data_IF_547121607007
#
_entry.id   IF_547121607007
#
_cell.length_a   1.000
_cell.length_b   1.000
_cell.length_c   1.000
_cell.angle_alpha   90.00
_cell.angle_beta   90.00
_cell.angle_gamma   90.00
#
_symmetry.space_group_name_H-M   'P 1'
#
loop_
_entity.id
_entity.type
_entity.pdbx_description
1 polymer ?
#
# COMPACT_ATOMS: atom_id res chain seq x y z
N UNK A 1 40.82 -3.05 -14.79
CA UNK A 1 39.92 -2.00 -14.42
C UNK A 1 39.00 -2.43 -15.88
N UNK A 2 38.27 -4.21 -15.93
CA UNK A 2 37.47 -4.35 -16.91
C UNK A 2 36.07 -3.63 -16.64
N UNK A 3 35.76 -2.79 -17.62
CA UNK A 3 34.34 -2.04 -17.61
C UNK A 3 33.59 -3.38 -18.24
N UNK A 4 32.76 -3.43 -17.45
CA UNK A 4 31.88 -4.80 -17.69
C UNK A 4 30.51 -3.91 -18.94
N UNK A 5 30.65 -4.37 -19.41
CA UNK A 5 29.14 -3.82 -20.87
C UNK A 5 27.80 -3.46 -20.59
N UNK A 6 27.40 -2.54 -20.58
CA UNK A 6 25.54 -2.71 -19.80
C UNK A 6 24.84 -3.96 -20.74
N UNK A 7 25.06 -5.13 -19.84
CA UNK A 7 23.44 -6.06 -20.73
C UNK A 7 22.01 -5.08 -20.90
N UNK A 8 21.87 -4.92 -22.30
CA UNK A 8 21.43 -4.51 -22.76
C UNK A 8 19.99 -5.51 -22.54
N UNK A 9 19.30 -5.29 -21.03
CA UNK A 9 18.25 -6.15 -20.83
C UNK A 9 17.05 -6.11 -21.43
N UNK A 10 16.85 -6.42 -22.40
CA UNK A 10 15.68 -6.79 -23.05
C UNK A 10 14.79 -7.85 -22.96
N UNK A 11 15.06 -8.32 -21.47
CA UNK A 11 14.11 -9.67 -21.07
C UNK A 11 13.35 -9.21 -20.87
N UNK A 12 11.83 -9.65 -20.63
CA UNK A 12 10.82 -9.96 -20.30
C UNK A 12 11.06 -9.56 -18.19
N UNK A 13 10.35 -8.91 -17.85
CA UNK A 13 10.23 -8.19 -16.58
C UNK A 13 10.55 -9.90 -15.86
N UNK A 14 11.13 -10.02 -14.89
CA UNK A 14 11.23 -10.87 -13.96
C UNK A 14 10.58 -10.31 -12.39
N UNK A 15 9.23 -11.22 -12.31
CA UNK A 15 8.40 -10.96 -11.06
C UNK A 15 9.24 -11.73 -10.04
N UNK A 16 10.09 -12.89 -10.18
CA UNK A 16 10.71 -13.46 -9.40
C UNK A 16 12.28 -12.28 -8.75
N UNK A 17 12.81 -11.65 -9.37
CA UNK A 17 13.99 -11.37 -8.88
C UNK A 17 14.42 -10.89 -7.36
N UNK A 18 13.66 -10.57 -6.87
CA UNK A 18 13.67 -9.85 -5.23
C UNK A 18 13.73 -11.65 -4.58
N UNK A 19 12.71 -12.60 -4.61
CA UNK A 19 12.75 -13.62 -4.32
C UNK A 19 14.39 -14.23 -4.36
N UNK A 20 14.58 -14.22 -5.83
CA UNK A 20 15.75 -14.96 -6.06
C UNK A 20 17.23 -14.35 -5.37
N UNK A 21 16.71 -13.08 -5.08
CA UNK A 21 18.18 -12.12 -4.69
C UNK A 21 18.50 -12.88 -3.27
N UNK A 22 17.69 -12.62 -2.56
CA UNK A 22 17.56 -12.89 -0.98
C UNK A 22 16.29 -13.80 -0.27
N UNK A 23 15.63 -14.35 -0.48
CA UNK A 23 14.37 -15.40 0.20
C UNK A 23 13.83 -15.00 1.13
N UNK A 24 15.07 -15.09 2.21
CA UNK A 24 14.49 -14.51 3.42
C UNK A 24 14.54 -13.26 3.54
N UNK A 25 15.34 -11.67 3.47
CA UNK A 25 14.66 -10.55 3.43
C UNK A 25 13.28 -10.37 2.36
N UNK A 26 13.38 -10.86 1.65
CA UNK A 26 11.88 -10.89 0.61
C UNK A 26 10.43 -11.07 1.55
N UNK A 27 10.79 -12.74 2.48
CA UNK A 27 9.73 -13.21 3.63
C UNK A 27 9.89 -11.80 4.45
N UNK A 28 10.46 -11.02 5.33
CA UNK A 28 10.88 -10.43 6.03
C UNK A 28 10.48 -9.47 5.65
N UNK A 29 10.13 -8.58 4.37
CA UNK A 29 9.77 -7.45 4.12
C UNK A 29 8.55 -7.80 4.42
N UNK A 30 7.75 -8.59 2.98
CA UNK A 30 6.95 -8.76 2.83
C UNK A 30 5.58 -8.85 4.54
N UNK A 31 5.72 -9.82 5.22
CA UNK A 31 4.98 -10.07 6.36
C UNK A 31 5.26 -8.56 6.85
N UNK A 32 6.41 -8.00 7.27
CA UNK A 32 6.38 -6.56 8.07
C UNK A 32 5.27 -5.32 7.48
N UNK A 33 5.44 -5.72 6.12
CA UNK A 33 4.65 -4.66 5.32
C UNK A 33 2.51 -5.43 5.59
N UNK A 34 2.71 -6.41 5.56
CA UNK A 34 0.99 -6.72 6.01
C UNK A 34 0.61 -6.69 7.14
N UNK A 35 1.65 -6.59 8.21
CA UNK A 35 1.25 -5.93 9.88
C UNK A 35 0.00 -4.97 9.60
N UNK A 36 0.26 -3.42 8.57
CA UNK A 36 -0.67 -2.74 8.37
C UNK A 36 -1.95 -2.99 8.13
N UNK A 37 -2.30 -3.69 6.92
CA UNK A 37 -3.64 -4.16 6.93
C UNK A 37 -4.14 -5.68 8.25
N UNK A 38 -3.11 -6.37 8.79
CA UNK A 38 -3.31 -6.68 9.82
C UNK A 38 -3.84 -6.62 11.03
N UNK A 39 -3.59 -5.40 11.19
CA UNK A 39 -4.66 -4.62 12.15
C UNK A 39 -5.71 -4.31 12.18
N UNK A 40 -6.57 -4.41 11.17
CA UNK A 40 -7.60 -3.91 10.96
C UNK A 40 -8.36 -5.56 11.02
N UNK A 41 -7.80 -6.26 9.96
CA UNK A 41 -8.36 -7.94 9.83
C UNK A 41 -8.20 -8.71 11.43
N UNK A 42 -7.49 -8.14 12.39
CA UNK A 42 -7.45 -8.75 13.72
C UNK A 42 -8.77 -7.95 14.73
N UNK A 43 -8.71 -7.25 14.24
CA UNK A 43 -10.04 -6.25 14.82
C UNK A 43 -11.10 -6.40 14.56
N UNK A 44 -11.53 -6.52 13.32
CA UNK A 44 -12.41 -7.42 12.63
C UNK A 44 -13.02 -8.48 13.16
N UNK A 45 -11.95 -9.77 13.41
CA UNK A 45 -12.17 -10.84 14.08
C UNK A 45 -12.24 -10.68 15.30
N UNK A 46 -12.39 -9.71 16.18
CA UNK A 46 -13.07 -9.88 17.46
C UNK A 46 -11.38 -10.26 17.88
N UNK A 47 -10.07 -10.03 17.68
CA UNK A 47 -9.13 -10.70 18.04
C UNK A 47 -8.42 -10.02 19.19
N UNK A 48 -7.99 -8.53 18.46
CA UNK A 48 -7.22 -7.67 19.34
C UNK A 48 -7.79 -6.31 18.66
N UNK A 49 -8.07 -5.56 19.42
CA UNK A 49 -8.21 -4.51 19.63
C UNK A 49 -7.35 -3.14 18.32
N UNK A 50 -8.00 -2.32 17.47
CA UNK A 50 -7.36 -1.53 16.20
C UNK A 50 -5.64 -1.06 17.50
N UNK A 51 -6.10 -0.01 18.57
CA UNK A 51 -5.12 0.94 19.36
C UNK A 51 -3.72 -0.09 19.85
N UNK A 52 -3.88 -1.14 20.21
CA UNK A 52 -3.12 -2.52 20.32
C UNK A 52 -2.12 -2.87 19.23
N UNK A 53 -2.79 -3.06 18.06
CA UNK A 53 -2.29 -3.77 17.12
C UNK A 53 -1.28 -2.58 16.10
N UNK A 54 -1.75 -1.53 16.53
CA UNK A 54 -0.81 -0.29 15.62
C UNK A 54 0.07 -0.03 16.60
N UNK A 55 0.41 -0.01 17.90
CA UNK A 55 1.29 0.02 18.23
C UNK A 55 2.36 -1.48 18.87
N UNK A 56 1.68 -2.72 18.56
CA UNK A 56 2.72 -3.79 18.71
C UNK A 56 2.43 -4.36 17.82
N UNK A 57 2.21 -4.11 16.05
CA UNK A 57 2.30 -5.02 14.91
C UNK A 57 2.58 -3.88 13.79
N UNK A 58 1.63 -2.81 13.15
CA UNK A 58 1.78 -1.99 12.87
C UNK A 58 3.40 -0.90 12.89
N UNK A 59 3.34 -1.12 13.55
CA UNK A 59 4.59 0.23 14.02
C UNK A 59 6.07 -0.57 14.10
N UNK A 60 6.12 -1.77 14.83
CA UNK A 60 7.35 -2.93 14.35
C UNK A 60 7.43 -3.50 13.29
N UNK A 61 6.44 -3.37 12.57
CA UNK A 61 6.31 -3.60 11.27
C UNK A 61 6.86 -2.70 10.30
N UNK A 62 6.78 -1.65 10.50
CA UNK A 62 7.33 -0.25 10.00
C UNK A 62 8.78 0.08 10.35
N UNK A 63 9.05 -0.15 10.98
CA UNK A 63 10.69 -0.15 11.99
C UNK A 63 11.31 -1.49 11.12
N UNK A 64 10.92 -3.01 11.29
CA UNK A 64 11.26 -4.01 10.61
C UNK A 64 11.74 -3.76 9.25
N UNK A 65 10.50 -3.04 8.20
CA UNK A 65 10.67 -2.63 6.94
C UNK A 65 12.02 -1.69 6.68
N UNK A 66 12.05 -0.66 7.69
CA UNK A 66 13.16 0.51 7.05
C UNK A 66 14.68 -0.10 7.55
N UNK A 67 14.81 -0.81 8.52
CA UNK A 67 15.86 -1.85 9.38
C UNK A 67 16.18 -2.92 7.65
N UNK A 68 15.13 -3.30 7.31
CA UNK A 68 15.40 -4.12 5.99
C UNK A 68 16.16 -3.83 5.12
N UNK A 69 15.32 -2.51 4.44
CA UNK A 69 15.96 -1.09 3.76
C UNK A 69 17.45 -1.33 3.72
N UNK A 70 17.61 -0.83 5.41
CA UNK A 70 19.13 -0.52 5.42
C UNK A 70 20.14 -1.54 5.83
N UNK A 71 19.67 -3.13 6.25
CA UNK A 71 20.31 -3.90 5.80
C UNK A 71 20.97 -4.53 4.48
N UNK A 72 19.83 -4.68 3.83
CA UNK A 72 19.70 -4.89 2.55
C UNK A 72 20.94 -4.00 1.71
N UNK A 73 20.79 -2.73 1.72
CA UNK A 73 21.93 -2.33 0.85
C UNK A 73 22.96 -2.05 1.86
N UNK A 74 23.04 -2.28 2.67
CA UNK A 74 24.81 -2.92 2.98
C UNK A 74 25.14 -4.00 2.48
N UNK A 75 24.22 -5.22 2.30
CA UNK A 75 24.36 -5.91 1.90
C UNK A 75 24.38 -6.43 0.18
N UNK A 76 24.21 -5.09 -0.26
CA UNK A 76 24.56 -4.94 -1.74
C UNK A 76 23.27 -5.67 -2.50
N UNK A 77 22.10 -5.84 -1.65
CA UNK A 77 20.82 -6.17 -2.24
C UNK A 77 19.94 -5.32 -2.82
N UNK A 78 20.68 -5.05 -3.78
CA UNK A 78 19.81 -3.79 -4.89
C UNK A 78 18.29 -4.18 -5.35
N UNK A 79 18.45 -5.08 -5.51
CA UNK A 79 16.83 -5.48 -6.49
C UNK A 79 16.15 -5.08 -5.07
N UNK A 80 15.90 -5.75 -3.83
CA UNK A 80 15.01 -5.51 -2.79
C UNK A 80 14.91 -4.08 -2.39
N UNK A 81 16.22 -3.74 -2.17
CA UNK A 81 16.19 -2.37 -1.58
C UNK A 81 15.44 -1.09 -2.72
N UNK A 82 15.80 -1.74 -4.29
CA UNK A 82 14.95 -0.85 -5.47
C UNK A 82 13.36 -1.24 -5.21
N UNK A 83 13.00 -2.27 -4.54
CA UNK A 83 11.62 -2.77 -4.53
C UNK A 83 10.76 -2.05 -3.70
N UNK A 84 11.61 -2.02 -2.26
CA UNK A 84 11.07 -1.14 -1.30
C UNK A 84 10.92 0.33 -1.27
N UNK A 85 12.14 0.68 -2.50
CA UNK A 85 11.98 2.43 -1.92
C UNK A 85 11.00 2.74 -3.46
N UNK A 86 10.88 1.87 -4.09
CA UNK A 86 9.94 2.06 -5.45
C UNK A 86 8.42 1.82 -4.95
N UNK A 87 7.87 0.88 -4.13
CA UNK A 87 7.00 0.84 -3.32
C UNK A 87 6.86 1.75 -2.63
N UNK A 88 7.21 2.02 -1.73
CA UNK A 88 7.27 3.58 -1.00
C UNK A 88 7.01 4.68 -1.62
N UNK A 89 7.27 5.01 -2.60
CA UNK A 89 7.38 6.41 -3.23
C UNK A 89 6.10 6.24 -4.37
N UNK A 90 5.93 5.11 -5.00
CA UNK A 90 4.53 4.46 -5.76
C UNK A 90 3.76 4.60 -5.04
N UNK A 91 3.59 4.33 -3.38
CA UNK A 91 2.67 4.34 -2.38
C UNK A 91 2.07 5.36 -2.33
N UNK A 92 2.97 6.68 -2.27
CA UNK A 92 2.66 7.92 -2.04
C UNK A 92 1.62 8.64 -3.19
N UNK A 93 2.21 8.41 -3.90
CA UNK A 93 1.96 8.64 -5.40
C UNK A 93 0.21 8.15 -5.49
N UNK A 94 0.58 7.18 -5.53
CA UNK A 94 -0.88 6.16 -5.71
C UNK A 94 -1.98 6.60 -3.98
N UNK A 95 -1.55 7.46 -2.74
CA UNK A 95 -2.32 7.61 -2.12
C UNK A 95 -2.88 9.05 -2.41
N UNK A 96 -1.67 10.00 -3.42
CA UNK A 96 -2.52 11.11 -3.78
C UNK A 96 -3.49 11.19 -4.76
N UNK A 97 -3.42 9.73 -6.17
CA UNK A 97 -4.53 9.69 -6.70
C UNK A 97 -5.34 9.18 -6.29
N UNK A 98 -5.31 8.55 -5.71
CA UNK A 98 -6.86 7.99 -4.98
C UNK A 98 -7.34 8.56 -4.41
N UNK A 99 -6.71 9.47 -3.25
CA UNK A 99 -7.69 10.80 -2.17
C UNK A 99 -8.39 11.58 -3.16
N UNK A 100 -7.34 12.08 -4.29
CA UNK A 100 -7.46 13.17 -5.60
C UNK A 100 -8.91 12.54 -6.33
N UNK A 101 -9.10 11.54 -6.64
CA UNK A 101 -10.16 10.79 -7.60
C UNK A 101 -11.36 10.59 -6.46
N UNK A 102 -10.93 10.07 -5.24
CA UNK A 102 -11.98 10.00 -4.11
C UNK A 102 -12.49 11.82 -3.96
N UNK A 103 -12.11 12.23 -3.98
CA UNK A 103 -12.60 14.21 -3.57
C UNK A 103 -13.15 14.51 -4.92
N UNK A 104 -12.88 14.11 -6.25
CA UNK A 104 -13.61 14.60 -7.27
C UNK A 104 -14.89 13.62 -7.38
N UNK A 105 -14.73 12.58 -7.71
CA UNK A 105 -15.88 11.96 -7.58
C UNK A 105 -16.57 12.12 -6.19
N UNK A 106 -16.31 12.50 -5.42
CA UNK A 106 -17.19 12.84 -4.47
C UNK A 106 -18.28 13.52 -4.66
N UNK A 107 -17.46 15.37 -4.87
CA UNK A 107 -17.96 16.40 -5.25
C UNK A 107 -19.41 16.40 -6.73
N UNK A 108 -18.81 15.43 -7.41
CA UNK A 108 -20.05 15.25 -8.70
C UNK A 108 -21.02 14.31 -8.38
N UNK A 109 -21.03 13.24 -7.38
CA UNK A 109 -21.79 13.03 -7.03
C UNK A 109 -22.93 13.48 -5.85
N UNK A 110 -22.43 14.75 -5.65
CA UNK A 110 -23.07 15.24 -4.14
C UNK A 110 -23.13 14.60 -3.22
N UNK A 111 -22.33 13.64 -2.93
CA UNK A 111 -22.47 12.47 -1.67
C UNK A 111 -22.47 13.17 -0.21
N UNK A 112 -23.73 12.75 0.54
CA UNK A 112 -24.23 13.15 1.77
C UNK A 112 -23.12 12.97 2.88
N UNK A 113 -21.95 12.33 2.27
CA UNK A 113 -21.09 11.95 3.07
C UNK A 113 -19.40 11.86 2.75
N UNK A 114 -18.76 12.86 3.57
CA UNK A 114 -17.11 12.82 3.24
C UNK A 114 -16.71 11.15 2.56
N UNK A 115 -16.22 11.75 1.49
CA UNK A 115 -15.80 10.36 0.49
C UNK A 115 -14.87 9.75 1.10
N UNK A 116 -14.03 10.47 2.57
CA UNK A 116 -12.68 9.94 2.97
C UNK A 116 -13.79 9.64 4.80
N UNK A 117 -14.97 8.86 4.60
CA UNK A 117 -15.67 8.87 5.77
C UNK A 117 -15.50 7.52 6.33
N UNK A 118 -14.56 6.48 5.46
CA UNK A 118 -13.73 5.74 5.81
C UNK A 118 -12.32 5.44 6.85
N UNK A 119 -11.74 6.61 6.71
CA UNK A 119 -10.76 6.86 7.07
C UNK A 119 -10.78 7.84 8.77
N UNK A 120 -12.05 8.03 8.79
CA UNK A 120 -12.69 8.62 10.17
C UNK A 120 -12.83 7.84 10.57
N UNK A 121 -13.22 6.99 10.46
CA UNK A 121 -14.15 5.25 11.47
C UNK A 121 -12.45 4.40 11.80
N UNK A 122 -11.26 4.12 10.33
CA UNK A 122 -10.72 4.06 11.28
C UNK A 122 -9.72 4.82 12.74
N UNK A 123 -9.77 6.16 12.11
CA UNK A 123 -9.12 6.96 13.37
C UNK A 123 -10.37 6.39 14.54
N UNK A 124 -11.67 6.25 14.79
CA UNK A 124 -12.31 6.16 15.80
C UNK A 124 -12.36 5.07 16.59
N UNK A 125 -11.99 3.88 15.85
CA UNK A 125 -11.46 2.56 16.21
C UNK A 125 -10.07 2.39 16.91
N UNK A 126 -9.28 3.35 16.48
CA UNK A 126 -8.15 3.35 16.80
C UNK A 126 -8.04 4.18 18.27
N UNK A 127 -8.95 5.53 18.34
CA UNK A 127 -8.42 6.24 19.59
C UNK A 127 -9.75 6.15 20.59
N UNK A 128 -10.85 5.16 20.08
CA UNK A 128 -11.88 5.32 20.91
C UNK A 128 -12.86 6.68 21.05
N UNK A 129 -12.22 7.59 20.44
CA UNK A 129 -13.22 8.62 20.09
C UNK A 129 -14.23 8.80 19.11
N UNK A 130 -15.50 9.83 19.06
CA UNK A 130 -16.24 9.64 17.65
C UNK A 130 -15.54 10.03 16.41
N UNK A 131 -16.00 9.80 15.68
CA UNK A 131 -14.83 9.85 13.95
C UNK A 131 -14.87 11.16 13.97
N UNK A 132 -15.56 12.24 14.02
CA UNK A 132 -15.66 13.82 13.40
C UNK A 132 -14.10 14.44 14.88
N UNK A 133 -14.29 13.91 15.72
CA UNK A 133 -12.94 14.32 17.01
C UNK A 133 -11.48 14.91 15.78
N UNK A 134 -10.61 15.35 16.16
CA UNK A 134 -9.58 15.80 15.50
C UNK A 134 -8.69 14.62 16.04
N UNK A 135 -8.40 13.84 16.74
CA UNK A 135 -7.71 12.77 17.09
C UNK A 135 -7.87 11.32 16.37
N UNK A 136 -9.36 11.05 15.81
CA UNK A 136 -10.22 10.41 14.95
C UNK A 136 -9.55 10.45 13.41
N UNK A 137 -9.15 12.33 13.17
CA UNK A 137 -9.08 12.40 12.18
C UNK A 137 -7.34 12.07 11.93
N UNK A 138 -7.28 12.62 12.65
CA UNK A 138 -5.54 12.52 12.79
C UNK A 138 -4.94 11.07 12.79
N UNK A 139 -5.15 9.87 13.75
CA UNK A 139 -4.78 8.93 13.51
C UNK A 139 -5.39 7.96 12.55
N UNK A 140 -6.77 8.39 11.89
CA UNK A 140 -7.16 7.16 10.67
C UNK A 140 -6.30 7.63 9.17
N UNK A 141 -5.84 9.15 9.69
CA UNK A 141 -5.08 9.45 8.08
C UNK A 141 -3.65 8.98 8.30
N UNK A 142 -3.01 8.66 9.28
CA UNK A 142 -2.08 8.14 9.55
C UNK A 142 -2.04 6.76 9.30
N UNK A 143 -2.82 6.05 9.50
CA UNK A 143 -3.22 4.68 9.48
C UNK A 143 -3.44 4.17 8.15
N UNK A 144 -4.49 5.25 7.13
CA UNK A 144 -4.72 5.30 5.98
C UNK A 144 -3.40 5.38 4.98
N UNK A 145 -2.50 5.74 5.15
CA UNK A 145 -0.98 6.31 4.95
C UNK A 145 -0.01 4.86 4.99
N UNK A 146 -0.11 4.53 5.95
CA UNK A 146 0.54 3.51 6.57
C UNK A 146 0.15 2.13 5.43
N UNK A 147 -1.27 1.94 5.34
CA UNK A 147 -1.97 0.98 4.54
C UNK A 147 -1.43 0.92 3.21
N UNK A 148 -1.96 2.48 2.92
CA UNK A 148 -1.52 2.81 1.23
C UNK A 148 -0.12 2.83 0.47
N UNK A 149 0.91 2.56 1.58
CA UNK A 149 2.35 2.83 1.34
C UNK A 149 2.79 0.97 1.55
N UNK A 150 2.32 0.73 2.74
CA UNK A 150 2.52 -1.24 2.67
C UNK A 150 2.04 -1.78 1.35
N UNK A 151 0.75 -1.71 1.04
CA UNK A 151 -0.04 -2.28 -0.01
C UNK A 151 0.95 -1.97 -1.55
N UNK A 152 1.62 -0.50 -1.98
CA UNK A 152 2.38 -0.74 -3.00
C UNK A 152 3.78 -1.19 -2.58
N UNK A 153 4.05 -1.41 -1.37
CA UNK A 153 5.36 -2.03 -0.85
C UNK A 153 5.31 -3.67 -1.54
N UNK A 154 3.94 -4.12 -0.94
CA UNK A 154 3.43 -5.42 -1.29
C UNK A 154 3.75 -5.82 -2.72
N UNK A 155 2.63 -4.86 -3.41
CA UNK A 155 2.91 -4.96 -5.05
C UNK A 155 4.32 -4.56 -5.44
N UNK A 156 4.93 -3.77 -5.09
CA UNK A 156 6.59 -3.55 -5.69
C UNK A 156 7.48 -4.73 -5.36
N UNK A 157 7.29 -5.36 -4.32
CA UNK A 157 7.81 -7.03 -4.11
C UNK A 157 7.63 -8.25 -4.77
N UNK A 158 6.04 -8.32 -4.99
CA UNK A 158 6.16 -9.11 -6.10
C UNK A 158 5.86 -8.83 -7.52
N UNK A 159 5.70 -7.74 -7.75
CA UNK A 159 5.42 -7.49 -9.52
C UNK A 159 6.71 -6.73 -9.75
N UNK A 160 7.09 -6.38 -9.42
CA UNK A 160 8.79 -5.58 -9.91
C UNK A 160 8.30 -5.03 -11.25
N UNK A 161 9.12 -4.98 -11.59
CA UNK A 161 8.83 -4.28 -13.28
C UNK A 161 8.13 -5.02 -14.04
N UNK A 162 6.87 -5.66 -13.80
CA UNK A 162 5.79 -5.39 -14.66
C UNK A 162 5.53 -4.48 -14.44
N UNK A 163 4.25 -4.80 -16.01
CA UNK A 163 3.32 -3.99 -16.72
C UNK A 163 2.44 -3.38 -15.91
N UNK A 164 2.37 -2.27 -15.80
CA UNK A 164 1.39 -1.05 -15.19
C UNK A 164 -0.08 -1.69 -14.77
N UNK A 165 -0.73 -2.46 -15.84
CA UNK A 165 -2.06 -2.92 -16.08
C UNK A 165 -1.93 -3.88 -14.77
N UNK A 166 -0.75 -4.67 -14.60
CA UNK A 166 -0.67 -5.49 -12.92
C UNK A 166 -1.31 -4.77 -11.93
N UNK A 167 -0.86 -3.44 -11.54
CA UNK A 167 -1.06 -2.20 -10.49
C UNK A 167 -2.53 -2.17 -10.66
N UNK A 168 -3.58 -1.85 -11.48
CA UNK A 168 -4.58 -1.79 -12.32
C UNK A 168 -4.97 -3.19 -11.68
N UNK A 169 -4.69 -4.08 -11.66
CA UNK A 169 -5.28 -5.47 -11.18
C UNK A 169 -5.21 -5.78 -9.76
N UNK A 170 -4.40 -5.02 -9.29
CA UNK A 170 -3.61 -5.35 -7.92
C UNK A 170 -4.44 -3.73 -6.92
N UNK A 171 -5.08 -2.67 -7.55
CA UNK A 171 -5.90 -1.58 -7.44
C UNK A 171 -7.46 -2.45 -7.23
N UNK A 172 -7.84 -3.58 -7.69
CA UNK A 172 -8.92 -3.98 -8.01
C UNK A 172 -9.19 -5.27 -7.17
N UNK A 173 -8.44 -5.90 -6.82
CA UNK A 173 -8.00 -6.93 -6.18
C UNK A 173 -8.27 -6.26 -4.46
N UNK A 174 -7.72 -5.35 -4.23
CA UNK A 174 -7.86 -4.17 -3.05
C UNK A 174 -9.34 -3.98 -2.81
N UNK A 175 -9.89 -3.03 -3.82
CA UNK A 175 -11.46 -3.02 -3.66
C UNK A 175 -12.29 -4.37 -3.91
N UNK A 176 -11.83 -5.61 -3.89
CA UNK A 176 -12.93 -6.68 -3.70
C UNK A 176 -12.53 -6.79 -2.65
N UNK A 177 -11.16 -7.27 -2.35
CA UNK A 177 -11.20 -7.46 -0.75
C UNK A 177 -11.89 -6.45 0.43
N UNK A 178 -11.92 -5.35 -0.05
CA UNK A 178 -12.71 -4.17 0.72
C UNK A 178 -14.51 -4.37 0.99
N UNK A 179 -14.88 -4.99 -0.59
CA UNK A 179 -15.89 -5.24 -0.37
C UNK A 179 -16.72 -6.57 -0.08
N UNK A 180 -15.82 -7.36 -0.15
CA UNK A 180 -16.17 -8.57 0.74
C UNK A 180 -16.11 -8.26 2.24
N UNK A 181 -15.47 -7.09 3.13
CA UNK A 181 -15.17 -6.66 4.40
C UNK A 181 -16.09 -6.05 4.89
N UNK A 182 -16.68 -5.02 4.11
CA UNK A 182 -17.13 -3.65 4.72
C UNK A 182 -18.49 -3.68 5.12
N UNK A 183 -19.03 -4.67 3.73
CA UNK A 183 -20.90 -4.37 3.92
C UNK A 183 -21.03 -5.44 5.22
N UNK A 184 -20.02 -6.41 5.44
CA UNK A 184 -20.83 -6.93 7.13
C UNK A 184 -20.19 -6.59 8.15
N UNK A 185 -19.54 -5.52 8.22
CA UNK A 185 -19.02 -5.23 9.15
C UNK A 185 -20.34 -3.94 9.64
N UNK A 186 -20.67 -4.12 10.78
CA UNK A 186 -21.47 -2.73 11.19
C UNK A 186 -21.01 -2.09 11.54
N UNK A 187 -19.54 -1.59 11.65
CA UNK A 187 -19.12 -0.34 12.00
C UNK A 187 -18.62 0.15 10.98
N UNK A 188 -18.20 -0.58 9.18
CA UNK A 188 -17.71 -0.21 7.76
C UNK A 188 -18.95 -0.06 6.80
N UNK A 189 -19.97 -0.73 7.36
CA UNK A 189 -20.76 -0.79 6.33
C UNK A 189 -21.18 0.77 5.84
N UNK A 190 -21.19 0.84 4.50
CA UNK A 190 -21.82 2.16 3.77
C UNK A 190 -22.94 2.58 4.01
N UNK A 191 -23.86 4.06 4.31
CA UNK A 191 -25.27 4.24 4.71
C UNK A 191 -25.61 4.24 3.21
N UNK A 192 -25.07 4.37 2.27
CA UNK A 192 -25.06 4.23 0.68
C UNK A 192 -24.29 3.52 -0.25
N UNK A 193 -24.70 2.14 -0.23
CA UNK A 193 -23.87 1.36 -1.02
C UNK A 193 -23.37 1.96 -2.50
N UNK A 194 -24.25 2.70 -3.21
CA UNK A 194 -23.97 2.89 -4.50
C UNK A 194 -22.97 3.85 -5.30
N UNK A 195 -22.74 4.93 -4.49
CA UNK A 195 -22.05 6.17 -4.33
C UNK A 195 -21.02 5.36 -3.65
N UNK A 196 -20.89 4.69 -2.81
CA UNK A 196 -19.75 4.19 -2.07
C UNK A 196 -18.58 3.33 -2.96
N UNK A 197 -19.14 2.47 -3.81
CA UNK A 197 -18.48 1.19 -4.39
C UNK A 197 -18.46 2.40 -5.33
N UNK A 198 -18.88 2.90 -6.45
CA UNK A 198 -18.43 3.87 -7.23
C UNK A 198 -16.95 4.84 -7.01
N UNK A 199 -17.42 5.43 -5.62
CA UNK A 199 -15.96 6.56 -5.83
C UNK A 199 -15.16 5.18 -5.03
N UNK A 200 -14.96 4.22 -4.43
CA UNK A 200 -14.15 3.44 -4.09
C UNK A 200 -13.43 2.52 -5.35
N UNK A 201 -14.16 2.06 -6.24
CA UNK A 201 -13.53 1.26 -7.21
C UNK A 201 -12.86 2.46 -8.43
N UNK A 202 -12.88 3.60 -8.22
CA UNK A 202 -12.54 4.38 -9.43
C UNK A 202 -10.96 5.00 -8.21
N UNK A 203 -11.37 4.92 -6.84
CA UNK A 203 -10.13 5.49 -6.41
C UNK A 203 -9.40 4.41 -6.23
N UNK A 204 -9.24 3.00 -6.31
CA UNK A 204 -8.48 2.17 -5.88
C UNK A 204 -8.07 1.76 -7.72
N UNK A 205 -8.74 2.06 -8.22
CA UNK A 205 -8.13 1.75 -10.26
C UNK A 205 -7.08 3.13 -10.23
N UNK A 206 -8.00 3.91 -9.68
CA UNK A 206 -6.24 5.10 -10.04
C UNK A 206 -5.36 4.83 -9.03
N UNK A 207 -5.55 4.51 -7.82
CA UNK A 207 -4.04 3.95 -7.33
C UNK A 207 -3.46 2.71 -7.47
N UNK A 208 -4.14 1.64 -8.40
CA UNK A 208 -3.34 0.67 -9.01
C UNK A 208 -2.78 1.44 -9.94
N UNK A 209 -3.15 2.13 -10.70
CA UNK A 209 -2.48 2.53 -12.30
C UNK A 209 -1.39 3.42 -11.61
N UNK A 210 -1.42 4.26 -10.65
CA UNK A 210 -0.33 5.42 -10.39
C UNK A 210 0.99 4.23 -9.82
N UNK A 211 0.77 3.48 -8.65
CA UNK A 211 1.91 3.00 -8.35
C UNK A 211 2.50 1.46 -9.04
N UNK A 212 1.47 1.42 -10.43
CA UNK A 212 1.92 0.08 -11.45
C UNK A 212 2.60 1.23 -12.48
N UNK A 213 2.37 2.49 -13.12
CA UNK A 213 2.85 3.08 -13.82
C UNK A 213 4.47 3.45 -13.16
N UNK A 214 4.51 4.08 -11.62
CA UNK A 214 6.33 4.61 -11.28
C UNK A 214 6.89 3.01 -10.72
N UNK A 215 6.31 1.73 -10.28
CA UNK A 215 6.99 1.16 -9.99
C UNK A 215 7.37 0.38 -11.53
N UNK A 216 7.01 -0.11 -12.66
CA UNK A 216 7.25 -0.45 -13.49
C UNK A 216 8.33 0.17 -14.41
N UNK A 217 8.41 1.12 -14.26
CA UNK A 217 9.44 2.67 -14.64
C UNK A 217 10.63 2.48 -13.31
N UNK A 218 10.17 2.58 -12.13
CA UNK A 218 11.35 1.99 -11.69
C UNK A 218 12.53 1.28 -11.22
N UNK A 219 11.88 -0.17 -11.36
CA UNK A 219 11.91 -1.60 -11.26
C UNK A 219 12.24 -1.77 -12.91
N UNK A 220 12.91 -1.24 -13.58
CA UNK A 220 13.21 -1.78 -15.32
C UNK A 220 14.62 -0.90 -14.95
N UNK A 221 14.93 -0.34 -13.99
CA UNK A 221 16.28 0.71 -14.68
C UNK A 221 17.40 -0.09 -13.76
N UNK A 222 18.22 -0.25 -14.34
CA UNK A 222 19.88 -0.68 -13.61
C UNK A 222 19.44 -0.64 -11.83
N UNK A 223 19.73 -1.69 -11.30
CA UNK A 223 19.58 -1.16 -9.49
C UNK A 223 20.78 0.27 -9.23
N UNK A 224 22.33 -0.23 -10.19
CA UNK A 224 23.29 0.63 -9.94
C UNK A 224 22.46 2.24 -10.38
N UNK A 225 22.25 2.74 -10.97
CA UNK A 225 21.19 3.59 -11.60
C UNK A 225 20.60 4.65 -10.26
N UNK A 226 19.98 4.08 -9.14
CA UNK A 226 19.18 4.14 -8.10
C UNK A 226 19.66 5.06 -7.27
N UNK A 227 21.29 4.69 -6.68
CA UNK A 227 21.61 4.93 -5.79
C UNK A 227 22.52 6.41 -5.87
N UNK A 228 22.38 7.21 -7.10
CA UNK A 228 23.09 7.94 -7.85
C UNK A 228 21.57 9.19 -7.71
#
# INVERSE_FOLDING_TARGET
MERRLPVSGGGLPNPRAGWQEDPLMFFLAFTAAITSIAALLLHLADFIRMPYTLSFVTLPGMVILLGIRIRAGHAGRDIIVQRLSAGFVGGILGLGAYNLVRWIIGLLLAADLSPFYSIYIFGSLITGKTPNSSLSILFGWAYHISNGITFAIIYALFAGAARWHYGLLWGLALEVAMLAIYPSSTLLRPPALMPFVTISLAAHASYGVAIGLYVQRRCSLPATAVLR
#
